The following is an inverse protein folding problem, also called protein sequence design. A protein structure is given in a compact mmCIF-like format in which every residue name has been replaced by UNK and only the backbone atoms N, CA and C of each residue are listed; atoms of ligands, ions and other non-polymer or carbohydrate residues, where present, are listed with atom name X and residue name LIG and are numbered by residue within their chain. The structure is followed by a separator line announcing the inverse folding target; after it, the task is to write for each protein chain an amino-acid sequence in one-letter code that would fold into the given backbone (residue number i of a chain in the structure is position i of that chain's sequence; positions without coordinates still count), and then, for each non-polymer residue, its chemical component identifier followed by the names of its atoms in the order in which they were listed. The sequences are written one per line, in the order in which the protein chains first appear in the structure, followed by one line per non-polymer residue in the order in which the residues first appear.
data_IF_346238060078
#
_entry.id   IF_346238060078
#
_cell.length_a   1.000
_cell.length_b   1.000
_cell.length_c   1.000
_cell.angle_alpha   90.00
_cell.angle_beta   90.00
_cell.angle_gamma   90.00
#
_symmetry.space_group_name_H-M   'P 1'
#
loop_
_entity.id
_entity.type
_entity.pdbx_description
1 polymer ?
#
# COMPACT_ATOMS: atom_id res chain seq x y z
N UNK A 1 -1.27 35.98 14.92
CA UNK A 1 -0.64 34.96 15.60
C UNK A 1 -0.93 34.25 14.04
N UNK A 2 0.56 33.41 13.85
CA UNK A 2 0.64 32.02 12.38
C UNK A 2 -0.78 30.80 12.93
N UNK A 3 -1.10 30.09 12.68
CA UNK A 3 -1.84 29.00 12.44
C UNK A 3 -0.88 27.85 13.33
N UNK A 4 -0.49 27.35 14.80
CA UNK A 4 0.22 26.21 14.87
C UNK A 4 -0.51 25.32 14.35
N UNK A 5 0.58 24.69 13.28
CA UNK A 5 0.54 23.53 12.57
C UNK A 5 1.07 22.58 13.19
N UNK A 6 1.47 23.29 14.22
CA UNK A 6 2.46 21.75 15.28
C UNK A 6 1.38 21.09 15.85
N UNK A 7 1.58 19.80 15.54
CA UNK A 7 0.40 18.73 16.41
C UNK A 7 1.22 18.53 17.42
N UNK A 8 2.08 18.67 18.29
CA UNK A 8 2.95 18.59 19.48
C UNK A 8 1.71 17.98 20.57
N UNK A 9 1.82 16.62 20.79
CA UNK A 9 0.90 15.69 21.79
C UNK A 9 -0.59 15.60 21.53
N UNK A 10 -0.82 16.44 20.24
CA UNK A 10 -2.35 16.38 19.58
C UNK A 10 -2.91 14.82 19.38
N UNK A 11 -1.76 14.03 18.56
CA UNK A 11 -2.07 12.88 18.28
C UNK A 11 -1.40 11.81 18.56
N UNK A 12 -1.20 11.13 19.98
CA UNK A 12 -0.33 9.91 20.44
C UNK A 12 -1.22 8.80 19.68
N UNK A 13 -0.47 7.90 19.35
CA UNK A 13 -0.71 6.37 19.15
C UNK A 13 -1.14 5.68 20.65
N UNK A 14 -2.39 4.92 20.83
CA UNK A 14 -2.85 4.92 22.07
C UNK A 14 -2.13 2.98 22.57
N UNK A 15 -0.62 3.09 21.86
CA UNK A 15 -0.14 1.86 22.14
C UNK A 15 1.01 2.38 21.90
N UNK A 16 2.07 1.79 22.45
CA UNK A 16 3.50 1.87 22.37
C UNK A 16 4.06 0.50 21.44
N UNK A 17 3.26 -0.56 21.15
CA UNK A 17 3.59 -1.92 20.08
C UNK A 17 4.30 -1.55 19.14
N UNK A 18 5.28 -1.06 18.73
CA UNK A 18 5.93 -0.94 17.41
C UNK A 18 7.24 -1.87 17.86
N UNK A 19 7.30 -2.73 16.85
CA UNK A 19 8.62 -4.25 17.00
C UNK A 19 9.05 -4.60 15.63
N UNK A 20 10.40 -4.84 15.82
CA UNK A 20 11.01 -5.40 14.32
C UNK A 20 11.66 -6.52 15.19
N UNK A 21 12.18 -7.20 13.64
CA UNK A 21 13.27 -8.20 14.02
C UNK A 21 14.29 -8.42 12.38
N UNK A 22 15.86 -8.87 12.77
CA UNK A 22 16.40 -8.63 11.77
C UNK A 22 17.31 -9.35 11.89
N UNK A 23 18.07 -10.36 11.09
CA UNK A 23 18.88 -11.06 10.79
C UNK A 23 20.22 -10.49 9.75
N UNK A 24 19.87 -9.06 9.75
CA UNK A 24 21.04 -8.40 8.89
C UNK A 24 20.80 -8.28 7.60
N UNK A 25 20.36 -9.17 6.95
CA UNK A 25 19.54 -9.50 5.94
C UNK A 25 18.13 -9.27 5.46
N UNK A 26 17.34 -10.06 5.99
CA UNK A 26 16.18 -10.00 6.12
C UNK A 26 15.21 -9.70 7.23
N UNK A 27 14.16 -9.42 7.30
CA UNK A 27 13.56 -8.77 8.85
C UNK A 27 12.18 -8.62 8.41
N UNK A 28 11.39 -8.05 9.77
CA UNK A 28 9.76 -8.09 9.49
C UNK A 28 9.56 -6.62 11.01
N UNK A 29 8.74 -5.72 10.32
CA UNK A 29 8.67 -4.86 11.49
C UNK A 29 6.86 -4.65 11.24
N UNK A 30 6.73 -4.31 12.74
CA UNK A 30 5.30 -4.55 13.22
C UNK A 30 4.54 -3.42 13.99
N UNK A 31 3.71 -2.67 13.31
CA UNK A 31 3.05 -1.63 14.31
C UNK A 31 1.37 -1.41 14.50
N UNK A 32 1.07 -1.92 15.84
CA UNK A 32 -0.33 -1.81 16.59
C UNK A 32 -0.71 -0.07 16.22
N UNK A 33 -1.85 0.59 15.21
CA UNK A 33 -2.00 1.93 15.27
C UNK A 33 -3.53 1.81 16.30
N UNK A 34 -3.45 2.64 17.08
CA UNK A 34 -4.98 3.41 18.08
C UNK A 34 -4.19 4.98 17.98
N UNK A 35 -5.35 5.12 16.77
CA UNK A 35 -5.46 6.72 17.04
C UNK A 35 -6.43 7.35 15.96
N UNK A 36 -6.73 8.34 16.42
CA UNK A 36 -7.97 9.21 15.66
C UNK A 36 -9.14 7.90 15.54
N UNK A 37 -9.88 7.48 16.39
CA UNK A 37 -10.63 6.53 16.61
C UNK A 37 -10.32 5.70 15.70
N UNK A 38 -9.12 4.94 14.90
CA UNK A 38 -8.58 4.04 14.35
C UNK A 38 -8.15 3.12 14.43
N UNK A 39 -7.67 1.68 14.51
CA UNK A 39 -6.91 0.85 15.12
C UNK A 39 -6.86 -0.15 13.79
N UNK A 40 -5.74 -0.59 13.32
CA UNK A 40 -4.96 -1.42 12.68
C UNK A 40 -3.86 -2.08 13.15
N UNK A 41 -3.66 -3.30 13.05
CA UNK A 41 -2.28 -4.35 13.08
C UNK A 41 -2.00 -3.90 11.53
N UNK A 42 -0.77 -3.57 11.44
CA UNK A 42 0.60 -3.16 10.21
C UNK A 42 1.95 -3.86 10.19
N UNK A 43 1.66 -4.94 8.83
CA UNK A 43 3.09 -5.40 9.26
C UNK A 43 3.64 -5.37 7.65
N UNK A 44 5.33 -5.33 7.88
CA UNK A 44 6.13 -5.42 6.53
C UNK A 44 6.88 -6.81 7.18
N UNK A 45 7.15 -7.36 5.46
CA UNK A 45 8.56 -8.41 5.98
C UNK A 45 8.96 -8.32 4.61
N UNK A 46 10.36 -8.09 4.75
CA UNK A 46 11.43 -7.92 3.81
C UNK A 46 12.15 -8.89 3.39
N UNK A 47 12.14 -9.29 2.06
CA UNK A 47 12.64 -10.63 1.57
C UNK A 47 13.60 -9.96 0.66
N UNK A 48 14.47 -11.08 -0.44
CA UNK A 48 15.16 -10.42 -1.63
C UNK A 48 14.63 -9.50 -2.05
N UNK A 49 13.77 -9.50 -2.86
CA UNK A 49 13.34 -8.69 -3.92
C UNK A 49 12.31 -8.29 -4.07
N UNK A 50 11.32 -8.29 -2.90
CA UNK A 50 10.14 -8.08 -2.70
C UNK A 50 9.58 -7.43 -1.18
N UNK A 51 8.92 -6.60 -0.96
CA UNK A 51 8.37 -6.34 0.51
C UNK A 51 6.60 -6.99 0.72
N UNK A 52 6.48 -7.60 1.60
CA UNK A 52 5.13 -8.18 2.01
C UNK A 52 4.49 -7.00 2.74
N UNK A 53 3.05 -6.52 2.22
CA UNK A 53 2.75 -5.39 3.82
C UNK A 53 1.54 -6.19 3.98
N UNK A 54 0.86 -6.42 4.91
CA UNK A 54 -0.41 -6.80 5.61
C UNK A 54 -0.93 -6.00 6.89
N UNK A 55 -2.46 -5.58 6.77
CA UNK A 55 -3.07 -5.19 7.88
C UNK A 55 -4.25 -5.94 7.84
N UNK A 56 -3.97 -5.99 9.32
CA UNK A 56 -5.52 -6.43 10.16
C UNK A 56 -6.08 -6.27 11.17
N UNK A 57 -7.28 -6.43 11.58
CA UNK A 57 -8.11 -5.58 12.79
C UNK A 57 -8.37 -4.43 12.06
N UNK A 58 -8.90 -3.90 11.30
CA UNK A 58 -8.66 -2.40 10.63
C UNK A 58 -10.41 -2.09 11.01
N UNK A 59 -10.39 -1.33 12.07
CA UNK A 59 -11.11 -0.64 12.54
C UNK A 59 -11.51 0.72 13.03
N UNK A 60 -12.84 1.38 12.63
CA UNK A 60 -12.98 2.67 13.19
C UNK A 60 -14.36 2.85 13.52
N UNK A 61 -14.34 4.14 14.82
CA UNK A 61 -15.68 4.41 14.88
C UNK A 61 -16.07 6.08 14.40
N UNK A 62 -14.73 6.89 13.62
CA UNK A 62 -14.92 8.21 13.51
C UNK A 62 -15.74 8.12 11.61
N UNK A 63 -16.70 8.95 11.33
CA UNK A 63 -17.25 9.29 10.11
C UNK A 63 -16.58 9.53 8.93
N UNK A 64 -15.48 9.91 8.94
CA UNK A 64 -14.50 9.01 7.99
C UNK A 64 -14.19 8.41 6.80
N UNK A 65 -14.07 7.93 5.56
CA UNK A 65 -13.30 6.80 5.19
C UNK A 65 -12.38 6.88 5.74
N UNK A 66 -11.77 5.40 5.82
CA UNK A 66 -10.58 4.71 6.06
C UNK A 66 -10.13 4.06 5.07
N UNK A 67 -8.48 4.63 4.48
CA UNK A 67 -8.12 4.31 3.68
C UNK A 67 -6.61 3.66 3.86
N UNK A 68 -5.98 2.54 2.67
CA UNK A 68 -4.62 2.28 2.82
C UNK A 68 -4.32 2.43 1.96
N UNK A 69 -3.64 3.44 1.77
CA UNK A 69 -2.59 4.04 0.56
C UNK A 69 -1.12 3.11 0.38
N UNK A 70 -0.83 2.58 -0.99
CA UNK A 70 -0.06 1.67 -1.33
C UNK A 70 0.86 2.56 -1.37
N UNK A 71 0.78 3.60 -2.65
CA UNK A 71 1.98 4.58 -2.77
C UNK A 71 1.04 5.37 -3.17
N UNK A 72 1.74 6.80 -3.06
CA UNK A 72 1.74 8.13 -3.38
C UNK A 72 3.24 8.93 -4.28
N UNK A 73 3.42 8.75 -5.16
CA UNK A 73 4.57 9.43 -5.99
C UNK A 73 4.55 9.87 -7.56
N UNK A 74 5.47 10.27 -8.24
CA UNK A 74 5.12 10.87 -9.36
C UNK A 74 4.79 9.85 -10.61
N UNK A 75 3.90 10.63 -11.50
CA UNK A 75 3.26 9.52 -12.19
C UNK A 75 3.94 8.91 -13.50
N UNK A 76 4.48 7.89 -13.76
CA UNK A 76 5.19 7.61 -14.70
C UNK A 76 4.60 6.40 -15.21
N UNK A 77 4.14 6.04 -16.46
CA UNK A 77 3.89 4.66 -17.36
C UNK A 77 2.58 4.01 -16.09
N UNK A 78 1.83 4.48 -15.69
CA UNK A 78 1.13 4.03 -14.78
C UNK A 78 -0.33 2.98 -15.62
N UNK A 79 0.40 1.13 -14.85
CA UNK A 79 -0.64 0.25 -15.20
C UNK A 79 -1.32 0.01 -14.10
N UNK A 80 -2.42 -0.38 -14.79
CA UNK A 80 -3.62 -1.63 -13.84
C UNK A 80 -4.04 -2.66 -15.01
N UNK A 81 -3.07 -4.15 -14.68
CA UNK A 81 -3.38 -5.14 -15.25
C UNK A 81 -2.99 -4.82 -16.70
N UNK A 82 -1.78 -4.03 -17.07
CA UNK A 82 -1.74 -3.95 -18.18
C UNK A 82 -2.09 -3.13 -19.18
N UNK A 83 -3.31 -2.58 -18.71
CA UNK A 83 -4.01 -1.47 -19.41
C UNK A 83 -3.52 0.33 -18.37
N UNK A 84 -2.88 0.81 -19.66
CA UNK A 84 -2.67 2.27 -19.05
C UNK A 84 -3.73 3.01 -18.55
N UNK A 85 -3.07 3.67 -17.56
CA UNK A 85 -4.40 4.95 -16.51
C UNK A 85 -3.69 5.59 -17.40
N UNK A 86 -4.63 6.51 -18.03
CA UNK A 86 -4.68 7.91 -18.39
C UNK A 86 -4.58 9.12 -17.39
N UNK A 87 -3.72 10.28 -18.52
CA UNK A 87 -3.05 11.26 -17.58
C UNK A 87 -4.52 11.50 -17.09
N UNK A 88 -4.61 13.06 -16.18
CA UNK A 88 -5.38 13.68 -15.79
C UNK A 88 -7.24 12.55 -15.46
N UNK A 89 -7.00 11.21 -14.84
CA UNK A 89 -7.96 10.35 -14.14
C UNK A 89 -7.45 10.77 -12.22
N UNK A 90 -8.71 11.44 -11.92
CA UNK A 90 -8.15 11.65 -10.39
C UNK A 90 -8.53 10.80 -9.70
N UNK A 91 -9.45 10.03 -9.88
CA UNK A 91 -10.08 8.86 -9.06
C UNK A 91 -10.73 7.63 -9.94
N UNK A 92 -10.31 6.45 -10.23
CA UNK A 92 -11.09 5.29 -10.77
C UNK A 92 -10.75 4.05 -10.12
N UNK A 93 -12.10 3.64 -9.51
CA UNK A 93 -12.18 2.37 -9.26
C UNK A 93 -11.94 1.03 -9.91
N UNK A 94 -10.97 0.45 -9.51
CA UNK A 94 -10.38 -1.14 -10.44
C UNK A 94 -10.72 -1.96 -9.25
N UNK A 95 -10.57 -2.90 -9.99
CA UNK A 95 -10.85 -4.50 -9.56
C UNK A 95 -9.20 -5.23 -10.09
N UNK A 96 -7.74 -4.77 -9.50
CA UNK A 96 -6.83 -5.26 -9.67
C UNK A 96 -6.16 -6.22 -9.35
N UNK A 97 -5.58 -7.24 -10.11
CA UNK A 97 -4.30 -7.98 -10.00
C UNK A 97 -2.96 -7.63 -9.43
N UNK A 98 -2.69 -6.73 -10.36
CA UNK A 98 -1.41 -5.93 -10.09
C UNK A 98 -1.52 -4.69 -11.00
N UNK A 99 -0.34 -3.52 -10.31
CA UNK A 99 -0.23 -2.36 -10.77
C UNK A 99 1.04 -1.80 -11.14
N UNK A 100 1.05 -1.24 -11.55
CA UNK A 100 2.98 -0.65 -11.96
C UNK A 100 2.90 0.85 -12.09
N UNK A 101 4.02 1.36 -11.62
CA UNK A 101 4.45 2.77 -11.67
C UNK A 101 6.28 3.01 -11.79
N UNK A 102 6.07 3.93 -12.97
CA UNK A 102 7.74 3.66 -13.05
C UNK A 102 8.58 2.51 -12.96
N UNK A 103 9.35 2.21 -12.24
CA UNK A 103 10.04 1.23 -11.55
C UNK A 103 9.82 0.21 -10.51
N UNK A 104 8.78 0.34 -10.38
CA UNK A 104 8.05 -0.13 -8.99
C UNK A 104 6.32 -0.43 -9.40
N UNK A 105 6.15 -2.21 -9.00
CA UNK A 105 5.26 -2.68 -9.17
C UNK A 105 4.33 -3.51 -8.11
N UNK A 106 3.20 -3.29 -7.86
CA UNK A 106 2.37 -3.75 -6.93
C UNK A 106 1.61 -4.92 -6.72
N UNK A 107 1.87 -6.17 -6.54
CA UNK A 107 1.24 -7.55 -6.95
C UNK A 107 0.26 -7.73 -5.27
N UNK A 108 -1.29 -8.15 -5.96
CA UNK A 108 -2.26 -8.41 -5.01
C UNK A 108 -2.28 -10.02 -4.89
N UNK A 109 -2.06 -10.42 -3.79
CA UNK A 109 -2.52 -12.18 -3.60
C UNK A 109 -3.86 -12.47 -4.24
N UNK A 110 -4.88 -11.86 -3.86
CA UNK A 110 -5.89 -12.09 -4.42
C UNK A 110 -6.71 -10.54 -5.36
N UNK A 111 -7.48 -10.87 -6.06
CA UNK A 111 -7.98 -9.46 -6.98
C UNK A 111 -8.21 -8.51 -5.86
N UNK A 112 -7.89 -7.00 -5.68
CA UNK A 112 -8.47 -6.69 -4.72
C UNK A 112 -8.79 -5.03 -5.35
N UNK A 113 -10.11 -4.12 -4.90
CA UNK A 113 -10.40 -2.96 -5.12
C UNK A 113 -9.85 -2.54 -4.86
N UNK A 114 -9.22 -1.28 -5.53
CA UNK A 114 -8.65 -0.34 -5.28
C UNK A 114 -9.07 0.99 -6.20
N UNK A 115 -8.78 2.03 -5.83
CA UNK A 115 -8.55 3.30 -6.33
C UNK A 115 -7.45 3.76 -6.68
N UNK A 116 -7.60 4.31 -8.21
CA UNK A 116 -5.82 4.83 -8.71
C UNK A 116 -6.15 6.05 -9.32
N UNK A 117 -5.48 6.90 -9.28
CA UNK A 117 -5.05 8.17 -9.73
C UNK A 117 -4.15 8.21 -10.14
N UNK A 118 -4.16 9.37 -11.92
CA UNK A 118 -2.91 9.30 -12.42
C UNK A 118 -3.21 10.87 -12.91
N UNK A 119 -3.21 12.02 -11.77
CA UNK A 119 -3.70 13.08 -12.88
C UNK A 119 -3.16 14.46 -11.42
N UNK A 120 -3.01 15.60 -11.87
CA UNK A 120 -2.51 16.46 -10.58
C UNK A 120 -3.41 16.66 -9.37
N UNK A 121 -2.09 17.07 -8.44
CA UNK A 121 -3.03 17.15 -7.27
C UNK A 121 -3.29 18.90 -6.28
N UNK A 122 -3.49 19.51 -7.14
CA UNK A 122 -3.61 21.09 -7.43
C UNK A 122 -4.58 21.67 -6.33
N UNK A 123 -6.14 20.77 -6.21
CA UNK A 123 -6.66 21.22 -4.63
C UNK A 123 -6.80 20.79 -4.07
N UNK A 124 -5.72 20.13 -3.22
CA UNK A 124 -5.13 19.86 -1.92
C UNK A 124 -4.72 20.84 -1.12
N UNK A 125 -4.81 21.14 0.15
CA UNK A 125 -4.25 22.19 1.06
C UNK A 125 -2.34 21.58 1.15
N UNK A 126 -2.02 22.55 0.50
CA UNK A 126 -0.43 22.34 0.19
C UNK A 126 -0.17 23.33 1.81
N UNK A 127 1.44 22.71 2.51
CA UNK A 127 2.04 22.91 3.32
C UNK A 127 3.02 24.18 2.53
N UNK A 128 3.44 24.45 1.24
CA UNK A 128 4.23 24.95 0.17
C UNK A 128 3.40 25.63 -0.53
N UNK A 129 3.83 27.42 -0.61
CA UNK A 129 3.16 27.97 -1.54
C UNK A 129 2.76 27.58 -2.83
N UNK A 130 1.90 28.22 -3.08
CA UNK A 130 0.65 27.86 -4.23
C UNK A 130 1.50 27.22 -5.65
N UNK A 131 2.41 28.19 -5.71
CA UNK A 131 3.53 28.20 -6.94
C UNK A 131 3.86 26.61 -7.57
N UNK A 132 3.97 25.84 -5.80
CA UNK A 132 4.56 24.48 -6.20
C UNK A 132 3.27 23.72 -6.58
N UNK A 133 2.51 23.84 -6.34
CA UNK A 133 1.49 22.80 -6.96
C UNK A 133 1.29 23.22 -8.18
N UNK A 134 0.97 24.23 -8.78
CA UNK A 134 1.19 24.41 -10.66
C UNK A 134 2.72 23.36 -11.12
N UNK A 135 3.43 23.60 -10.71
CA UNK A 135 5.00 23.00 -10.94
C UNK A 135 4.68 21.42 -10.38
N UNK A 136 3.59 20.83 -10.04
CA UNK A 136 3.83 19.46 -9.62
C UNK A 136 3.29 18.56 -10.76
N UNK A 137 4.09 17.71 -11.36
CA UNK A 137 3.70 16.69 -12.20
C UNK A 137 2.48 16.17 -12.16
N UNK A 138 1.77 15.08 -12.71
CA UNK A 138 0.90 14.12 -12.32
C UNK A 138 1.37 13.38 -11.22
N UNK A 139 0.43 12.72 -10.17
CA UNK A 139 0.47 12.21 -8.92
C UNK A 139 0.23 10.64 -9.48
N UNK A 140 0.95 9.50 -9.36
CA UNK A 140 0.22 8.36 -9.27
C UNK A 140 0.09 8.03 -7.56
N UNK A 141 -1.34 7.84 -7.37
CA UNK A 141 -1.86 7.39 -6.00
C UNK A 141 -2.73 6.24 -6.10
N UNK A 142 -2.50 5.53 -5.21
CA UNK A 142 -3.15 4.19 -5.19
C UNK A 142 -3.86 3.64 -3.78
N UNK A 143 -4.67 3.62 -3.47
CA UNK A 143 -5.40 2.96 -2.45
C UNK A 143 -6.39 1.72 -2.20
N UNK A 144 -6.60 1.46 -0.95
CA UNK A 144 -7.53 0.59 -0.65
C UNK A 144 -8.71 1.44 0.26
N UNK A 145 -9.78 1.49 -0.34
CA UNK A 145 -10.96 1.87 0.49
C UNK A 145 -11.26 1.34 1.70
N UNK A 146 -11.23 1.19 2.81
CA UNK A 146 -12.37 0.28 3.85
C UNK A 146 -13.77 0.58 3.82
N UNK A 147 -13.82 2.21 3.29
CA UNK A 147 -15.28 2.44 3.65
C UNK A 147 -15.20 3.61 5.09
N UNK A 148 -16.08 4.00 5.11
CA UNK A 148 -16.65 4.38 6.92
C UNK A 148 -16.70 3.10 7.98
N UNK A 149 -16.23 3.18 9.06
CA UNK A 149 -16.52 2.64 10.27
C UNK A 149 -16.39 1.25 10.10
N UNK A 150 -15.01 0.39 9.04
CA UNK A 150 -14.51 -0.77 9.11
C UNK A 150 -14.75 -1.22 10.36
N UNK A 151 -14.74 -2.89 10.22
CA UNK A 151 -15.41 -4.01 11.24
C UNK A 151 -14.18 -4.81 10.66
N UNK A 152 -13.10 -5.28 11.53
CA UNK A 152 -12.34 -6.24 11.10
C UNK A 152 -11.98 -6.62 9.58
N UNK A 153 -11.63 -5.41 8.87
CA UNK A 153 -11.00 -5.03 7.73
C UNK A 153 -9.56 -5.76 7.65
N UNK A 154 -8.98 -5.89 6.37
CA UNK A 154 -7.71 -6.25 6.04
C UNK A 154 -7.89 -6.08 4.56
N UNK A 155 -5.49 -5.97 4.58
CA UNK A 155 -5.13 -5.71 3.53
C UNK A 155 -3.96 -7.17 3.22
N UNK A 156 -3.54 -7.00 2.30
CA UNK A 156 -2.20 -7.86 1.45
C UNK A 156 -2.18 -7.43 0.42
N UNK A 157 -0.54 -6.32 0.28
CA UNK A 157 0.12 -6.80 -0.95
C UNK A 157 1.69 -6.52 -1.34
N UNK A 158 1.96 -7.14 -2.36
CA UNK A 158 3.39 -7.04 -2.31
C UNK A 158 3.94 -5.72 -3.04
N UNK A 159 4.93 -5.20 -2.50
CA UNK A 159 5.76 -4.43 -3.21
C UNK A 159 6.94 -5.26 -3.77
N UNK A 160 7.06 -4.79 -5.43
CA UNK A 160 8.36 -5.11 -6.16
C UNK A 160 9.07 -4.00 -6.76
N UNK A 161 10.12 -3.89 -6.10
CA UNK A 161 11.10 -2.26 -6.31
C UNK A 161 12.06 -3.19 -7.92
N UNK A 162 12.31 -1.91 -8.58
CA UNK A 162 13.18 -2.47 -9.74
C UNK A 162 12.74 -3.50 -10.34
N UNK A 163 11.31 -3.28 -10.57
CA UNK A 163 10.30 -4.16 -12.08
C UNK A 163 10.14 -2.80 -12.68
N UNK A 164 9.87 -3.48 -14.16
CA UNK A 164 9.00 -3.38 -15.36
C UNK A 164 7.52 -4.11 -15.13
N UNK A 165 6.86 -3.79 -16.00
CA UNK A 165 5.22 -4.09 -16.15
C UNK A 165 5.12 -5.27 -16.50
N UNK A 166 6.23 -5.97 -17.45
CA UNK A 166 5.87 -7.28 -18.10
C UNK A 166 6.76 -8.08 -16.75
N UNK A 167 7.64 -7.82 -16.02
CA UNK A 167 8.13 -8.27 -14.80
C UNK A 167 7.26 -8.88 -13.72
N UNK A 168 6.40 -7.45 -13.27
CA UNK A 168 5.29 -7.38 -12.43
C UNK A 168 4.42 -8.33 -12.88
N UNK A 169 3.87 -8.41 -14.00
CA UNK A 169 3.02 -9.14 -14.41
C UNK A 169 3.22 -10.95 -14.27
N UNK A 170 4.64 -11.20 -15.06
CA UNK A 170 4.78 -12.26 -14.82
C UNK A 170 4.77 -12.73 -13.39
N UNK A 171 5.49 -12.22 -12.39
CA UNK A 171 5.53 -12.35 -10.85
C UNK A 171 4.10 -12.85 -10.67
N UNK A 172 2.99 -11.99 -10.49
CA UNK A 172 1.32 -11.85 -10.41
C UNK A 172 1.33 -13.33 -10.70
N UNK A 173 1.57 -13.75 -11.71
CA UNK A 173 1.11 -15.26 -12.82
C UNK A 173 1.79 -16.48 -11.06
N UNK A 174 2.96 -15.81 -11.60
CA UNK A 174 3.82 -16.80 -10.31
C UNK A 174 3.32 -17.05 -9.04
N UNK A 175 2.96 -15.53 -8.47
CA UNK A 175 2.34 -15.80 -6.98
C UNK A 175 0.97 -16.67 -6.90
N UNK A 176 0.26 -16.92 -8.00
CA UNK A 176 -0.52 -18.56 -7.81
C UNK A 176 -0.02 -19.25 -7.78
N UNK A 177 0.82 -20.01 -6.81
CA UNK A 177 1.47 -20.94 -6.24
C UNK A 177 1.38 -21.89 -6.71
N UNK A 178 1.63 -22.31 -8.14
CA UNK A 178 1.83 -23.67 -9.32
C UNK A 178 2.72 -23.61 -10.33
N UNK A 179 2.84 -22.28 -10.61
CA UNK A 179 3.86 -22.74 -12.38
C UNK A 179 4.18 -22.14 -12.84
N UNK A 180 5.22 -21.45 -12.33
CA UNK A 180 6.41 -20.90 -12.41
C UNK A 180 7.40 -21.69 -12.57
N UNK A 181 7.77 -22.47 -13.95
CA UNK A 181 8.70 -23.80 -13.98
C UNK A 181 10.05 -22.58 -14.80
N UNK A 182 10.92 -22.53 -14.39
CA UNK A 182 11.93 -21.61 -14.81
C UNK A 182 12.65 -20.23 -14.48
N UNK A 183 12.28 -20.54 -12.98
CA UNK A 183 13.29 -19.12 -12.54
C UNK A 183 13.96 -19.77 -11.43
N UNK A 184 15.47 -20.52 -11.46
CA UNK A 184 15.82 -20.82 -10.60
C UNK A 184 16.41 -19.71 -9.58
N UNK A 185 15.80 -19.99 -8.88
CA UNK A 185 16.45 -19.37 -7.36
C UNK A 185 15.08 -19.91 -6.13
N UNK A 186 15.51 -20.94 -5.97
CA UNK A 186 15.40 -21.49 -4.20
C UNK A 186 13.53 -21.75 -4.58
N UNK A 187 13.34 -22.98 -3.78
CA UNK A 187 11.63 -23.71 -3.24
C UNK A 187 11.07 -22.43 -2.34
N UNK A 188 10.27 -21.16 -3.44
CA UNK A 188 9.43 -20.43 -2.18
C UNK A 188 8.15 -20.75 -2.03
N UNK A 189 7.96 -21.25 -0.62
CA UNK A 189 6.91 -21.15 -0.05
C UNK A 189 6.16 -19.72 0.06
N UNK A 190 5.44 -19.41 0.26
CA UNK A 190 4.78 -17.91 0.82
C UNK A 190 3.96 -18.69 1.87
N UNK A 191 3.90 -17.97 2.70
CA UNK A 191 2.69 -18.27 4.17
C UNK A 191 1.48 -18.20 3.30
N UNK A 192 0.26 -18.90 3.76
CA UNK A 192 -0.85 -19.10 3.47
C UNK A 192 -1.30 -18.07 4.44
N UNK A 193 -1.23 -16.72 3.89
CA UNK A 193 -1.92 -15.44 4.14
C UNK A 193 -3.52 -15.56 4.21
N UNK A 194 -4.39 -16.43 4.91
CA UNK A 194 -5.73 -16.26 5.21
C UNK A 194 -6.17 -14.77 5.94
N UNK A 195 -7.34 -14.53 5.25
CA UNK A 195 -7.99 -13.66 5.95
C UNK A 195 -8.94 -13.99 7.35
N UNK A 196 -8.77 -14.98 7.40
CA UNK A 196 -9.18 -15.67 9.49
C UNK A 196 -8.09 -15.74 9.93
N UNK A 197 -6.85 -15.82 9.99
CA UNK A 197 -5.73 -15.87 10.97
C UNK A 197 -4.34 -15.19 10.96
N UNK A 198 -4.32 -14.05 11.10
CA UNK A 198 -3.62 -12.99 11.12
C UNK A 198 -3.22 -13.22 12.56
N UNK A 199 -3.51 -13.86 13.48
CA UNK A 199 -2.77 -14.00 14.94
C UNK A 199 -1.86 -14.76 15.51
N UNK A 200 -1.22 -15.83 14.42
CA UNK A 200 -0.22 -16.75 14.45
C UNK A 200 0.91 -15.77 14.29
N UNK A 201 1.11 -14.10 13.92
CA UNK A 201 2.49 -13.72 13.75
C UNK A 201 2.40 -12.61 14.57
N UNK A 202 2.15 -12.76 15.76
CA UNK A 202 2.03 -11.26 17.06
C UNK A 202 2.77 -12.18 18.13
#
# INVERSE_FOLDING_TARGET
MPKDYSNYGRFKNNTDHTIGVSNGVYGSTSYIMDKKDTKAKKSYFFFDDEIVAVGSDINASNNNPIHTTINQAKAKNVMVDGHAVASGIESQSLNASWIHNDAIGYVFPNQTDVVVSNGQQQTMPSLWPDQFKEETPDTFKVWIDHGTKPQNESYSYIVLPSQNSEATKIIRKCNSYRNCGKFKQGTRSYPSWSKTNTTEFF
#
